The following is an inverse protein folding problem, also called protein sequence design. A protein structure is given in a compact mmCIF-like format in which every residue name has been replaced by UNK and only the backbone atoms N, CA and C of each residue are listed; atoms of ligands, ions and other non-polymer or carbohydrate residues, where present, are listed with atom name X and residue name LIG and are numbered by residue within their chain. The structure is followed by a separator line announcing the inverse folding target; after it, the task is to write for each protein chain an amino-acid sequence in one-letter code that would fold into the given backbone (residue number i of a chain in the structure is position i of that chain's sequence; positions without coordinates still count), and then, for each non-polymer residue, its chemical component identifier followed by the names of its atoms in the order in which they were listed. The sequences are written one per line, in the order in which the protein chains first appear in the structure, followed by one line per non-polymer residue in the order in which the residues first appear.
data_IF_442178433294
#
_entry.id   IF_442178433294
#
_cell.length_a   1.000
_cell.length_b   1.000
_cell.length_c   1.000
_cell.angle_alpha   90.00
_cell.angle_beta   90.00
_cell.angle_gamma   90.00
#
_symmetry.space_group_name_H-M   'P 1'
#
loop_
_entity.id
_entity.type
_entity.pdbx_description
1 polymer ?
#
# COMPACT_ATOMS: atom_id res chain seq x y z
N UNK A 1 -15.65 -14.28 18.75
CA UNK A 1 -15.05 -12.40 17.80
C UNK A 1 -16.06 -12.08 17.06
N UNK A 2 -16.59 -10.41 17.39
CA UNK A 2 -17.10 -10.04 16.45
C UNK A 2 -15.46 -10.61 14.84
N UNK A 3 -16.57 -10.49 13.67
CA UNK A 3 -15.94 -10.35 12.35
C UNK A 3 -14.83 -9.32 12.15
N UNK A 4 -13.73 -9.68 11.97
CA UNK A 4 -13.13 -8.49 11.44
C UNK A 4 -13.73 -8.35 10.04
N UNK A 5 -13.68 -6.66 9.52
CA UNK A 5 -14.04 -5.97 9.14
C UNK A 5 -12.71 -4.50 8.50
N UNK A 6 -12.96 -3.79 7.03
CA UNK A 6 -12.33 -2.72 6.58
C UNK A 6 -13.32 -1.74 6.97
N UNK A 7 -13.20 -0.41 7.58
CA UNK A 7 -13.57 0.49 7.78
C UNK A 7 -13.53 1.72 6.91
N UNK A 8 -14.55 1.79 6.19
CA UNK A 8 -14.53 2.75 4.95
C UNK A 8 -14.75 4.07 5.84
N UNK A 9 -14.25 5.30 6.15
CA UNK A 9 -14.04 6.28 6.69
C UNK A 9 -14.53 7.26 5.79
N UNK A 10 -15.20 8.01 5.92
CA UNK A 10 -15.53 9.42 4.88
C UNK A 10 -16.49 10.79 4.99
N UNK A 11 -16.31 11.57 4.04
CA UNK A 11 -16.97 12.32 4.42
C UNK A 11 -18.03 12.76 3.97
N UNK A 12 -19.35 13.03 4.07
CA UNK A 12 -20.51 12.35 3.50
C UNK A 12 -21.37 13.04 2.43
N UNK A 13 -20.21 14.23 2.38
CA UNK A 13 -20.52 14.94 0.47
C UNK A 13 -19.45 13.56 -0.45
N UNK A 14 -18.77 12.53 -0.37
CA UNK A 14 -18.17 11.99 -0.41
C UNK A 14 -18.93 10.52 -0.63
N UNK A 15 -20.12 10.74 0.04
CA UNK A 15 -20.80 9.12 -0.10
C UNK A 15 -21.15 8.28 -0.95
N UNK A 16 -21.38 8.74 -2.42
CA UNK A 16 -22.00 7.93 -3.87
C UNK A 16 -20.19 7.15 -4.26
N UNK A 17 -19.56 8.41 -4.41
CA UNK A 17 -18.30 6.88 -4.68
C UNK A 17 -17.87 6.31 -3.43
N UNK A 18 -17.65 6.38 -2.17
CA UNK A 18 -17.63 5.19 -1.29
C UNK A 18 -18.40 4.18 -1.10
N UNK A 19 -19.72 4.72 -1.28
CA UNK A 19 -20.92 3.62 -1.80
C UNK A 19 -20.75 2.66 -2.83
N UNK A 20 -19.81 3.21 -3.69
CA UNK A 20 -19.78 2.48 -4.91
C UNK A 20 -18.84 1.55 -4.74
N UNK A 21 -17.46 1.92 -4.37
CA UNK A 21 -16.10 1.32 -3.28
C UNK A 21 -16.78 0.29 -2.85
N UNK A 22 -17.24 0.32 -1.55
CA UNK A 22 -17.95 -0.45 -0.55
C UNK A 22 -18.63 -1.47 -1.39
N UNK A 23 -19.28 -1.36 -2.06
CA UNK A 23 -19.88 -2.32 -3.28
C UNK A 23 -19.04 -3.14 -3.87
N UNK A 24 -18.10 -2.95 -4.48
CA UNK A 24 -17.19 -3.21 -5.14
C UNK A 24 -16.13 -3.88 -4.19
N UNK A 25 -15.51 -3.68 -3.46
CA UNK A 25 -14.87 -4.64 -2.05
C UNK A 25 -15.75 -5.67 -1.52
N UNK A 26 -17.20 -5.37 -1.56
CA UNK A 26 -18.01 -6.09 -0.88
C UNK A 26 -18.10 -7.58 -1.99
N UNK A 27 -18.40 -7.18 -3.04
CA UNK A 27 -18.53 -8.08 -4.42
C UNK A 27 -17.01 -8.90 -4.57
N UNK A 28 -15.53 -7.95 -3.89
CA UNK A 28 -15.04 -8.89 -4.46
C UNK A 28 -14.70 -9.88 -2.72
N UNK A 29 -15.28 -10.28 -1.70
CA UNK A 29 -15.94 -10.80 -0.39
C UNK A 29 -15.31 -10.12 0.53
N UNK A 30 -14.76 -8.96 0.28
CA UNK A 30 -14.08 -8.31 1.41
C UNK A 30 -15.12 -7.98 2.61
N UNK A 31 -14.99 -8.42 3.52
CA UNK A 31 -15.93 -7.88 4.80
C UNK A 31 -15.25 -6.33 5.01
N UNK A 32 -16.63 -5.32 4.52
CA UNK A 32 -16.47 -4.13 4.49
C UNK A 32 -17.82 -3.23 5.43
N UNK A 33 -17.43 -2.44 5.47
CA UNK A 33 -18.11 -1.59 7.05
C UNK A 33 -18.44 -0.09 6.10
N UNK A 34 -19.08 0.18 6.71
CA UNK A 34 -19.72 1.87 6.37
C UNK A 34 -20.87 2.09 7.43
N UNK A 35 -21.16 3.42 7.72
CA UNK A 35 -22.03 4.18 8.43
C UNK A 35 -23.46 3.73 8.25
N UNK A 36 -23.62 3.70 7.04
CA UNK A 36 -25.16 3.52 6.28
C UNK A 36 -25.29 2.29 5.98
N UNK A 37 -24.37 1.37 6.28
CA UNK A 37 -24.65 -0.03 5.37
C UNK A 37 -24.47 -1.16 6.64
N UNK A 38 -23.71 -0.72 7.96
CA UNK A 38 -23.36 -1.37 9.13
C UNK A 38 -24.10 -1.87 10.52
N UNK A 39 -25.57 -1.91 9.54
CA UNK A 39 -26.57 -2.20 10.47
C UNK A 39 -26.76 -1.41 11.58
N UNK A 40 -26.87 0.07 11.75
CA UNK A 40 -27.13 1.05 12.92
C UNK A 40 -28.63 0.69 13.38
N UNK A 41 -28.64 0.77 14.43
CA UNK A 41 -29.67 0.93 15.12
C UNK A 41 -29.53 1.21 16.38
N UNK A 42 -29.47 2.48 16.74
CA UNK A 42 -28.89 3.50 18.08
C UNK A 42 -28.64 4.82 17.81
N UNK A 43 -27.85 5.01 18.94
CA UNK A 43 -26.72 6.53 18.81
C UNK A 43 -25.47 6.42 18.36
N UNK A 44 -25.59 7.57 17.15
CA UNK A 44 -24.67 7.30 15.93
C UNK A 44 -23.25 7.05 16.74
N UNK A 45 -22.78 7.48 17.70
CA UNK A 45 -21.72 7.36 18.39
C UNK A 45 -21.14 6.15 19.01
N UNK A 46 -22.20 5.27 19.88
CA UNK A 46 -21.83 3.48 20.29
C UNK A 46 -21.66 3.13 18.47
N UNK A 47 -22.51 3.04 17.61
CA UNK A 47 -22.49 2.40 16.41
C UNK A 47 -20.60 2.62 15.92
N UNK A 48 -20.23 4.28 15.68
CA UNK A 48 -18.97 4.14 15.01
C UNK A 48 -18.12 3.82 16.28
N UNK A 49 -18.19 3.96 17.68
CA UNK A 49 -16.89 3.36 18.31
C UNK A 49 -16.96 1.55 17.95
N UNK A 50 -18.44 1.06 17.98
CA UNK A 50 -18.96 -0.63 17.60
C UNK A 50 -17.54 -0.59 16.58
N UNK A 51 -17.74 -0.43 15.21
CA UNK A 51 -17.66 -0.30 14.27
C UNK A 51 -15.74 0.21 13.83
N UNK A 52 -15.21 1.17 14.49
CA UNK A 52 -13.57 1.13 15.30
C UNK A 52 -13.08 0.03 15.85
N UNK A 53 -13.86 -0.24 16.59
CA UNK A 53 -13.33 -1.55 17.72
C UNK A 53 -13.30 -2.91 17.10
N UNK A 54 -14.35 -3.20 15.99
CA UNK A 54 -14.10 -4.31 15.02
C UNK A 54 -13.06 -4.26 13.77
N UNK A 55 -12.78 -2.66 13.56
CA UNK A 55 -12.27 -2.72 12.06
C UNK A 55 -10.76 -2.94 12.42
N UNK A 56 -10.24 -3.93 11.13
CA UNK A 56 -9.08 -4.08 11.45
C UNK A 56 -8.25 -3.14 10.55
N UNK A 57 -8.85 -2.75 9.70
CA UNK A 57 -8.29 -1.27 9.01
C UNK A 57 -9.20 -0.58 9.06
N UNK A 58 -9.12 0.56 9.03
CA UNK A 58 -9.68 2.27 8.55
C UNK A 58 -9.29 2.73 7.20
N UNK A 59 -10.37 2.94 6.06
CA UNK A 59 -9.70 3.56 5.34
C UNK A 59 -10.40 4.82 5.09
N UNK A 60 -9.24 6.48 5.69
CA UNK A 60 -9.63 7.71 5.51
C UNK A 60 -9.88 8.27 4.14
N UNK A 61 -10.98 8.46 3.17
CA UNK A 61 -11.06 9.22 2.53
C UNK A 61 -10.62 10.44 2.33
N UNK A 62 -9.86 11.01 1.81
CA UNK A 62 -9.14 12.12 2.46
C UNK A 62 -8.96 13.10 1.21
N UNK A 63 -10.29 14.79 1.59
CA UNK A 63 -10.43 15.38 1.59
C UNK A 63 -10.66 16.91 2.37
N UNK A 64 -9.99 18.01 1.94
CA UNK A 64 -10.38 19.11 2.76
C UNK A 64 -11.65 19.08 3.96
N UNK A 65 -12.85 19.18 3.28
CA UNK A 65 -14.39 18.38 4.06
C UNK A 65 -13.96 17.58 4.95
N UNK A 66 -12.98 16.51 4.61
CA UNK A 66 -12.78 14.87 5.52
C UNK A 66 -11.93 15.33 6.71
N UNK A 67 -11.17 16.45 6.53
CA UNK A 67 -10.00 17.18 7.34
C UNK A 67 -10.87 18.30 8.37
N UNK A 68 -11.73 19.19 7.92
CA UNK A 68 -12.85 19.68 8.38
C UNK A 68 -13.93 19.04 9.43
N UNK A 69 -14.08 17.92 9.24
CA UNK A 69 -15.49 17.07 9.82
C UNK A 69 -14.95 16.66 11.05
N UNK A 70 -15.80 17.03 12.00
CA UNK A 70 -15.68 16.62 13.61
C UNK A 70 -16.29 15.29 13.92
N UNK A 71 -16.73 14.66 13.02
CA UNK A 71 -17.14 13.59 12.95
C UNK A 71 -16.08 12.26 12.35
N UNK A 72 -15.67 12.83 11.40
CA UNK A 72 -14.34 12.35 10.73
C UNK A 72 -13.13 12.06 11.85
N UNK A 73 -13.22 13.75 12.19
CA UNK A 73 -11.68 13.66 13.12
C UNK A 73 -11.58 12.54 14.43
N UNK A 74 -13.12 12.70 14.85
CA UNK A 74 -13.04 11.95 16.08
C UNK A 74 -13.02 10.32 15.93
N UNK A 75 -13.64 10.29 14.83
CA UNK A 75 -13.73 8.42 14.37
C UNK A 75 -11.93 8.06 13.97
N UNK A 76 -11.37 8.65 13.14
CA UNK A 76 -10.03 8.52 12.95
C UNK A 76 -8.67 8.39 14.42
N UNK A 77 -9.21 9.65 15.10
CA UNK A 77 -8.16 9.60 16.06
C UNK A 77 -8.65 8.60 17.11
N UNK A 78 -9.68 7.94 17.28
CA UNK A 78 -10.47 7.00 17.82
C UNK A 78 -9.58 5.47 17.19
N UNK A 79 -9.52 5.44 15.92
CA UNK A 79 -8.53 3.98 15.62
C UNK A 79 -7.36 4.42 16.28
N UNK A 80 -6.91 5.71 15.56
CA UNK A 80 -5.44 5.85 16.05
C UNK A 80 -5.02 5.61 17.62
N UNK A 81 -5.61 6.28 18.46
CA UNK A 81 -5.90 5.49 19.60
C UNK A 81 -6.02 3.62 20.39
N UNK A 82 -6.21 3.34 19.24
CA UNK A 82 -6.69 1.57 19.13
C UNK A 82 -5.65 0.77 18.27
N UNK A 83 -4.71 1.58 17.97
CA UNK A 83 -3.89 1.04 16.81
C UNK A 83 -4.63 0.66 15.63
N UNK A 84 -5.44 0.47 15.31
CA UNK A 84 -6.34 0.27 14.04
C UNK A 84 -5.22 0.72 12.80
N UNK A 85 -5.02 -0.43 11.77
CA UNK A 85 -4.23 -0.04 10.45
C UNK A 85 -4.79 1.00 9.73
N UNK A 86 -4.45 2.10 9.26
CA UNK A 86 -4.63 3.21 8.74
C UNK A 86 -4.05 3.07 7.15
N UNK A 87 -5.15 2.87 5.93
CA UNK A 87 -4.43 2.78 4.50
C UNK A 87 -5.36 3.99 4.51
N UNK A 88 -4.57 4.80 3.83
CA UNK A 88 -5.42 6.69 3.20
C UNK A 88 -5.64 6.77 2.41
N UNK A 89 -6.72 6.87 1.60
CA UNK A 89 -7.04 7.45 -0.06
C UNK A 89 -7.34 8.47 -0.07
N UNK A 90 -6.73 9.03 -1.05
CA UNK A 90 -6.54 10.72 -1.86
C UNK A 90 -7.71 10.54 -2.21
N UNK A 91 -8.87 11.68 -2.32
CA UNK A 91 -9.49 12.09 -3.28
C UNK A 91 -9.43 13.61 -3.82
N UNK A 92 -8.78 13.98 -2.77
CA UNK A 92 -8.31 15.83 -3.68
C UNK A 92 -7.32 15.97 -4.34
N UNK A 93 -7.38 16.78 -5.61
CA UNK A 93 -6.37 17.30 -6.10
C UNK A 93 -5.90 18.32 -5.57
N UNK A 94 -4.64 18.75 -5.57
CA UNK A 94 -3.50 19.37 -5.31
C UNK A 94 -3.99 19.79 -3.41
N UNK A 95 -4.15 19.12 -2.98
CA UNK A 95 -4.00 18.93 -1.61
C UNK A 95 -3.20 18.30 -0.76
N UNK A 96 -2.87 18.94 0.30
CA UNK A 96 -2.20 17.61 1.38
C UNK A 96 -2.99 17.80 3.19
N UNK A 97 -2.94 16.78 3.55
CA UNK A 97 -3.60 16.48 4.82
C UNK A 97 -2.50 17.68 5.61
N UNK A 98 -3.27 18.11 6.71
CA UNK A 98 -2.13 18.85 7.56
C UNK A 98 -2.74 18.56 8.80
N UNK A 99 -2.27 19.23 9.79
CA UNK A 99 -2.70 19.25 11.23
C UNK A 99 -2.75 17.83 11.90
N UNK A 100 -4.23 17.62 12.22
CA UNK A 100 -4.61 16.26 13.14
C UNK A 100 -4.59 15.44 12.14
N UNK A 101 -4.96 15.30 10.70
CA UNK A 101 -4.96 13.97 9.69
C UNK A 101 -3.62 13.80 9.08
N UNK A 102 -2.68 14.84 8.84
CA UNK A 102 -1.23 14.52 8.70
C UNK A 102 -0.84 14.06 9.34
N UNK A 103 -1.07 14.67 10.79
CA UNK A 103 0.05 13.80 11.78
C UNK A 103 -0.17 12.51 11.87
N UNK A 104 -1.62 11.72 12.03
CA UNK A 104 -1.93 10.23 12.07
C UNK A 104 -1.59 9.60 10.96
N UNK A 105 -1.46 10.42 9.44
CA UNK A 105 -0.84 9.81 8.27
C UNK A 105 0.30 10.13 7.75
N UNK A 106 1.19 11.01 8.73
CA UNK A 106 2.75 10.79 8.24
C UNK A 106 2.99 9.53 8.46
N UNK A 107 3.96 9.65 6.94
CA UNK A 107 4.88 8.66 6.58
C UNK A 107 3.77 7.32 6.20
N UNK A 108 2.76 7.33 6.18
CA UNK A 108 1.69 6.34 5.48
C UNK A 108 2.06 6.34 3.72
N UNK A 109 1.67 5.22 2.84
CA UNK A 109 1.26 5.50 1.41
C UNK A 109 0.10 5.21 1.31
N UNK A 110 -0.50 6.62 0.74
CA UNK A 110 -1.64 6.45 -0.02
C UNK A 110 -2.37 6.17 -1.10
N UNK A 111 -3.12 5.39 -0.91
CA UNK A 111 -3.64 4.99 -2.49
C UNK A 111 -4.60 6.34 -3.44
N UNK A 112 -4.16 6.45 -4.55
CA UNK A 112 -4.65 7.38 -5.30
C UNK A 112 -6.24 7.20 -6.03
N UNK A 113 -7.12 8.22 -5.19
CA UNK A 113 -8.55 7.77 -6.22
C UNK A 113 -8.56 9.32 -6.46
N UNK A 114 -7.65 10.01 -6.92
CA UNK A 114 -7.76 11.34 -7.28
C UNK A 114 -8.37 11.37 -8.83
N UNK A 115 -9.74 11.81 -9.52
CA UNK A 115 -10.64 11.52 -10.71
C UNK A 115 -10.73 9.83 -11.12
N UNK A 116 -10.64 9.41 -9.74
CA UNK A 116 -11.49 8.31 -10.44
C UNK A 116 -12.87 7.85 -10.81
N UNK A 117 -13.73 9.13 -10.44
CA UNK A 117 -15.02 9.03 -11.22
C UNK A 117 -15.05 9.39 -12.70
N UNK A 118 -13.81 10.04 -13.29
CA UNK A 118 -14.06 10.52 -14.58
C UNK A 118 -14.12 9.33 -15.80
N UNK A 119 -13.45 7.78 -15.35
CA UNK A 119 -12.70 6.99 -15.89
C UNK A 119 -13.29 5.82 -15.33
N UNK A 120 -13.74 4.56 -16.08
CA UNK A 120 -14.36 3.70 -15.36
C UNK A 120 -13.26 2.55 -15.45
N UNK A 121 -12.35 2.33 -16.22
CA UNK A 121 -10.66 1.76 -16.47
C UNK A 121 -10.13 2.23 -15.23
N UNK A 122 -9.96 3.49 -14.63
CA UNK A 122 -9.17 4.12 -14.09
C UNK A 122 -9.48 3.83 -12.11
N UNK A 123 -11.36 3.85 -12.18
CA UNK A 123 -11.95 3.62 -11.17
C UNK A 123 -11.37 1.95 -10.40
N UNK A 124 -11.54 0.91 -11.61
CA UNK A 124 -10.90 -0.24 -11.27
C UNK A 124 -9.60 -0.48 -10.86
N UNK A 125 -8.63 0.31 -11.48
CA UNK A 125 -7.12 0.38 -11.09
C UNK A 125 -7.10 0.82 -10.12
N UNK A 126 -7.94 2.14 -9.55
CA UNK A 126 -7.37 2.44 -7.79
C UNK A 126 -8.38 1.55 -7.01
N UNK A 127 -9.36 0.64 -7.81
CA UNK A 127 -9.78 -0.44 -6.96
C UNK A 127 -8.76 -1.30 -6.35
N UNK A 128 -8.50 -1.75 -7.45
CA UNK A 128 -7.04 -2.92 -7.13
C UNK A 128 -6.21 -2.57 -6.00
N UNK A 129 -5.46 -1.47 -6.65
CA UNK A 129 -4.77 -0.59 -5.75
C UNK A 129 -5.50 -0.34 -4.42
N UNK A 130 -6.25 -0.40 -3.90
CA UNK A 130 -7.04 -0.39 -2.76
C UNK A 130 -7.06 -1.79 -1.82
N UNK A 131 -7.38 -2.76 -2.56
CA UNK A 131 -7.76 -4.15 -2.47
C UNK A 131 -5.97 -4.77 -2.22
N UNK A 132 -4.95 -4.35 -3.05
CA UNK A 132 -3.80 -5.04 -2.59
C UNK A 132 -3.25 -4.30 -1.32
N UNK A 133 -3.19 -2.82 -0.83
CA UNK A 133 -3.35 -2.71 0.29
C UNK A 133 -3.76 -2.91 1.75
N UNK A 134 -4.73 -3.11 1.44
CA UNK A 134 -5.80 -4.07 2.62
C UNK A 134 -5.40 -5.09 2.58
N UNK A 135 -5.30 -6.26 1.62
CA UNK A 135 -4.69 -7.50 1.88
C UNK A 135 -3.25 -7.75 2.15
N UNK A 136 -2.42 -6.36 1.99
CA UNK A 136 -1.17 -6.70 2.40
C UNK A 136 -1.19 -5.83 3.92
N UNK A 137 -1.78 -5.61 4.23
CA UNK A 137 -1.42 -5.03 6.25
C UNK A 137 -2.28 -5.99 6.84
N UNK A 138 -4.13 -6.47 6.05
CA UNK A 138 -4.55 -7.08 7.07
C UNK A 138 -5.31 -8.53 6.12
N UNK A 139 -4.81 -9.09 5.21
CA UNK A 139 -5.13 -9.71 4.53
C UNK A 139 -4.97 -11.18 5.80
N UNK A 140 -4.47 -11.29 6.38
CA UNK A 140 -4.61 -12.55 7.78
C UNK A 140 -5.19 -12.57 8.53
N UNK A 141 -5.64 -11.23 8.92
CA UNK A 141 -6.61 -11.00 9.86
C UNK A 141 -8.35 -10.70 9.27
N UNK A 142 -8.26 -11.11 7.63
CA UNK A 142 -9.60 -11.02 7.23
C UNK A 142 -10.58 -12.39 6.85
N UNK A 143 -11.41 -12.58 7.00
CA UNK A 143 -11.89 -13.90 6.72
C UNK A 143 -13.05 -13.73 4.95
N UNK A 144 -12.09 -13.53 4.10
CA UNK A 144 -12.36 -13.61 2.74
C UNK A 144 -13.50 -14.40 2.12
N UNK A 145 -14.47 -13.90 2.20
CA UNK A 145 -15.24 -14.99 1.56
C UNK A 145 -15.38 -15.77 0.32
N UNK A 146 -14.93 -17.02 0.16
CA UNK A 146 -14.95 -17.43 -1.23
C UNK A 146 -16.76 -17.26 -1.84
N UNK A 147 -16.69 -16.64 -3.57
CA UNK A 147 -18.10 -16.66 -3.70
C UNK A 147 -18.57 -18.46 -4.19
N UNK A 148 -19.58 -18.07 -3.71
CA UNK A 148 -20.05 -19.86 -4.00
C UNK A 148 -19.81 -19.88 -5.50
N UNK A 149 -19.33 -21.07 -5.86
CA UNK A 149 -19.10 -21.35 -7.31
C UNK A 149 -20.58 -21.45 -7.85
N UNK A 150 -21.09 -21.05 -8.61
CA UNK A 150 -22.31 -21.26 -9.48
C UNK A 150 -21.53 -22.04 -10.98
N UNK A 151 -21.62 -22.98 -10.83
CA UNK A 151 -21.45 -24.14 -11.89
C UNK A 151 -22.41 -23.49 -13.51
N UNK A 152 -21.43 -22.54 -13.93
CA UNK A 152 -22.26 -21.60 -15.04
C UNK A 152 -21.08 -21.98 -16.12
N UNK A 153 -21.60 -22.48 -16.99
CA UNK A 153 -20.33 -22.90 -18.41
C UNK A 153 -20.51 -22.15 -19.20
N UNK A 154 -20.01 -21.07 -18.95
CA UNK A 154 -19.33 -20.32 -19.30
C UNK A 154 -17.59 -19.78 -19.65
N UNK A 155 -16.90 -19.31 -20.34
CA UNK A 155 -15.72 -18.60 -20.13
C UNK A 155 -15.73 -17.12 -20.34
N UNK A 156 -16.01 -16.82 -18.96
CA UNK A 156 -15.77 -15.57 -18.28
C UNK A 156 -14.39 -15.86 -17.78
N UNK A 157 -13.17 -14.60 -17.96
CA UNK A 157 -12.17 -14.69 -18.08
C UNK A 157 -12.19 -14.45 -16.16
N UNK A 158 -11.51 -15.48 -15.74
CA UNK A 158 -11.51 -15.99 -13.90
C UNK A 158 -11.25 -14.57 -13.60
N UNK A 159 -11.95 -13.66 -12.88
CA UNK A 159 -11.37 -12.73 -12.08
C UNK A 159 -10.46 -12.77 -10.92
N UNK A 160 -9.31 -12.44 -10.93
CA UNK A 160 -8.14 -12.75 -9.91
C UNK A 160 -9.01 -12.62 -8.62
N UNK A 161 -8.47 -14.28 -7.76
CA UNK A 161 -9.28 -14.28 -6.46
C UNK A 161 -7.54 -13.57 -5.50
N UNK A 162 -8.47 -12.79 -4.51
CA UNK A 162 -6.91 -11.98 -3.64
C UNK A 162 -6.18 -12.99 -3.07
N UNK A 163 -4.92 -13.52 -3.66
CA UNK A 163 -4.44 -14.02 -3.14
C UNK A 163 -3.31 -13.41 -2.18
N UNK A 164 -3.17 -14.15 -0.61
CA UNK A 164 -2.27 -13.94 0.29
C UNK A 164 -1.07 -13.72 -0.47
N UNK A 165 -0.39 -12.44 -0.50
CA UNK A 165 1.71 -12.04 -0.89
C UNK A 165 2.33 -11.90 0.33
N UNK A 166 3.34 -12.58 0.12
CA UNK A 166 4.22 -13.34 1.27
C UNK A 166 5.32 -11.62 1.70
N UNK A 167 4.92 -10.70 0.90
CA UNK A 167 5.74 -9.08 0.69
C UNK A 167 5.43 -8.26 -0.67
N UNK A 168 6.06 -7.08 -0.82
CA UNK A 168 5.66 -6.52 -2.04
C UNK A 168 6.91 -6.71 -3.01
N UNK A 169 6.57 -6.69 -4.37
CA UNK A 169 7.65 -6.59 -5.36
C UNK A 169 7.59 -5.20 -5.68
N UNK A 170 8.98 -4.18 -5.95
CA UNK A 170 9.37 -3.01 -6.44
C UNK A 170 9.50 -3.23 -8.20
N UNK A 171 8.58 -3.16 -8.91
CA UNK A 171 8.64 -2.84 -10.44
C UNK A 171 9.17 -1.74 -10.53
N UNK A 172 10.15 -1.72 -11.68
CA UNK A 172 10.82 -0.59 -12.34
C UNK A 172 9.88 0.28 -13.45
N UNK A 173 9.00 1.68 -12.90
CA UNK A 173 8.26 2.00 -13.82
C UNK A 173 8.13 2.18 -15.34
N UNK A 174 9.45 2.22 -16.14
CA UNK A 174 9.96 2.40 -17.23
C UNK A 174 10.62 1.27 -17.69
N UNK A 175 11.32 -0.15 -17.22
CA UNK A 175 11.87 -1.22 -17.78
C UNK A 175 11.12 -2.05 -17.53
N UNK A 176 10.09 -2.50 -16.96
CA UNK A 176 9.24 -2.84 -15.79
C UNK A 176 10.04 -4.75 -15.38
N UNK A 177 11.29 -3.68 -14.86
CA UNK A 177 12.52 -4.99 -14.12
C UNK A 177 11.64 -5.01 -12.70
N UNK A 178 12.28 -5.96 -11.45
CA UNK A 178 11.83 -5.90 -10.48
C UNK A 178 13.17 -6.14 -9.78
N UNK A 179 13.31 -5.76 -8.90
CA UNK A 179 14.41 -6.05 -7.54
C UNK A 179 14.38 -7.27 -6.94
N UNK A 180 15.46 -8.16 -7.71
CA UNK A 180 15.60 -9.69 -7.35
C UNK A 180 16.78 -9.75 -6.31
N UNK A 181 16.63 -10.58 -5.60
CA UNK A 181 17.64 -11.23 -4.33
C UNK A 181 18.12 -12.65 -5.13
N UNK A 182 19.28 -12.83 -5.91
CA UNK A 182 19.83 -14.02 -6.45
C UNK A 182 20.46 -15.11 -5.16
N UNK A 183 20.44 -14.51 -4.08
CA UNK A 183 20.71 -15.81 -2.93
C UNK A 183 22.19 -15.90 -2.91
N UNK A 184 22.50 -16.55 -1.71
CA UNK A 184 24.10 -16.91 -1.55
C UNK A 184 24.55 -17.06 -3.40
N UNK A 185 25.74 -16.65 -3.69
CA UNK A 185 26.85 -16.86 -4.64
C UNK A 185 27.66 -17.77 -3.88
N UNK A 186 28.52 -18.85 -4.68
CA UNK A 186 28.97 -19.91 -3.88
C UNK A 186 30.25 -19.25 -3.23
N UNK A 187 31.03 -17.56 -3.33
CA UNK A 187 31.44 -16.85 -2.97
C UNK A 187 31.30 -16.48 -1.37
N UNK A 188 32.71 -16.46 -0.68
CA UNK A 188 32.25 -16.13 0.76
C UNK A 188 32.61 -14.80 0.94
N UNK A 189 30.95 -14.47 0.31
CA UNK A 189 31.39 -12.95 0.29
C UNK A 189 29.58 -12.40 1.27
N UNK A 190 29.80 -11.88 2.44
CA UNK A 190 29.20 -11.46 3.40
C UNK A 190 27.49 -10.93 2.71
N UNK A 191 27.67 -10.44 1.27
CA UNK A 191 26.35 -9.74 0.69
C UNK A 191 26.49 -10.60 -0.29
N UNK A 192 24.91 -10.77 -1.13
CA UNK A 192 24.61 -11.27 -2.01
C UNK A 192 24.07 -10.30 -2.96
N UNK A 193 24.27 -10.54 -3.84
CA UNK A 193 23.90 -9.77 -5.20
C UNK A 193 22.35 -9.23 -5.33
N UNK A 194 21.37 -8.30 -5.77
CA UNK A 194 20.44 -7.94 -6.01
C UNK A 194 20.96 -7.07 -7.50
N UNK A 195 19.99 -7.90 -8.45
CA UNK A 195 19.58 -7.27 -9.50
C UNK A 195 18.40 -7.07 -10.24
N UNK A 196 18.43 -6.62 -11.35
CA UNK A 196 17.04 -6.35 -11.92
C UNK A 196 16.72 -7.62 -12.62
N UNK A 197 15.62 -8.09 -12.72
CA UNK A 197 15.49 -9.18 -13.46
C UNK A 197 14.01 -8.67 -14.05
N UNK A 198 13.24 -9.52 -14.85
CA UNK A 198 12.06 -9.48 -15.44
C UNK A 198 10.90 -11.10 -14.75
N UNK A 199 12.08 -11.89 -14.25
CA UNK A 199 11.31 -12.81 -13.76
C UNK A 199 10.64 -12.74 -12.49
N UNK A 200 8.92 -13.29 -12.02
CA UNK A 200 8.37 -13.25 -11.32
C UNK A 200 8.20 -14.12 -9.96
N UNK A 201 9.25 -14.27 -9.96
CA UNK A 201 9.65 -15.73 -8.92
C UNK A 201 9.44 -15.00 -7.72
N UNK A 202 9.59 -15.38 -6.63
CA UNK A 202 9.65 -15.69 -4.51
C UNK A 202 10.43 -14.39 -4.62
N UNK A 203 11.36 -14.61 -5.25
CA UNK A 203 12.86 -14.18 -4.81
C UNK A 203 12.75 -12.14 -5.01
N UNK A 204 11.58 -12.02 -6.21
CA UNK A 204 11.28 -10.64 -5.95
C UNK A 204 10.54 -10.11 -4.57
N UNK A 205 9.92 -10.96 -3.61
CA UNK A 205 9.34 -10.19 -2.82
C UNK A 205 9.85 -9.80 -1.78
N UNK A 206 9.96 -8.60 -1.45
CA UNK A 206 10.39 -7.65 -0.10
C UNK A 206 9.42 -7.57 1.19
N UNK A 207 9.53 -8.03 2.70
CA UNK A 207 8.76 -7.83 3.70
C UNK A 207 9.29 -6.20 4.23
N UNK A 208 8.13 -5.44 4.49
CA UNK A 208 8.61 -4.08 4.93
C UNK A 208 9.07 -4.19 6.64
N UNK A 209 9.85 -4.47 6.86
CA UNK A 209 10.31 -4.10 8.23
C UNK A 209 10.35 -2.63 9.00
N UNK A 210 9.42 -2.23 9.80
CA UNK A 210 9.47 -1.17 10.05
C UNK A 210 10.63 -0.50 11.19
N UNK A 211 11.26 0.83 11.13
CA UNK A 211 12.60 1.32 11.51
C UNK A 211 12.20 2.42 12.29
N UNK A 212 12.33 3.23 12.66
CA UNK A 212 12.40 4.79 14.01
C UNK A 212 12.23 5.43 12.58
N UNK A 213 11.44 6.17 11.90
CA UNK A 213 11.19 7.10 10.96
C UNK A 213 11.60 6.42 9.60
N UNK A 214 11.37 5.15 9.35
CA UNK A 214 11.97 4.96 8.18
C UNK A 214 11.64 2.96 7.56
N UNK A 215 12.14 2.47 6.85
CA UNK A 215 11.61 1.31 6.45
C UNK A 215 13.22 0.48 6.49
N UNK A 216 12.97 -0.90 6.31
CA UNK A 216 13.40 -2.24 5.83
C UNK A 216 13.37 -3.06 5.16
N UNK A 217 14.15 -3.88 4.27
CA UNK A 217 12.83 -4.32 3.30
C UNK A 217 13.64 -6.05 3.71
N UNK A 218 13.45 -6.64 3.64
CA UNK A 218 13.48 -8.16 3.98
C UNK A 218 13.57 -8.75 2.77
N UNK A 219 14.17 -9.91 2.12
CA UNK A 219 13.63 -10.83 0.69
C UNK A 219 12.69 -11.74 1.38
N UNK A 220 11.52 -12.16 1.15
CA UNK A 220 10.94 -13.45 1.39
C UNK A 220 11.83 -14.09 1.42
N UNK A 221 12.43 -14.93 0.60
CA UNK A 221 12.64 -15.91 0.48
C UNK A 221 14.16 -16.16 1.03
N UNK A 222 14.87 -15.02 1.02
CA UNK A 222 16.58 -15.03 1.72
C UNK A 222 16.58 -14.54 3.50
N UNK A 223 15.59 -14.07 3.78
CA UNK A 223 15.39 -13.21 4.82
C UNK A 223 16.43 -12.03 5.10
N UNK A 224 17.20 -11.58 3.83
CA UNK A 224 18.32 -10.84 3.81
C UNK A 224 17.80 -9.26 3.50
N UNK A 225 17.93 -8.40 3.90
CA UNK A 225 18.12 -6.93 3.91
C UNK A 225 18.22 -6.13 2.69
N UNK A 226 17.69 -5.37 2.44
CA UNK A 226 17.93 -4.76 1.20
C UNK A 226 18.67 -3.52 0.93
N UNK A 227 19.92 -3.48 1.00
CA UNK A 227 21.15 -2.29 1.11
C UNK A 227 21.75 -1.69 -0.32
N UNK A 228 21.77 -0.69 -0.35
CA UNK A 228 22.95 0.25 -0.92
C UNK A 228 24.22 0.46 -1.00
N UNK A 229 25.28 0.43 -1.66
CA UNK A 229 26.48 1.02 -1.21
C UNK A 229 26.30 2.04 -2.19
N UNK A 230 26.75 3.22 -1.85
CA UNK A 230 26.38 4.78 -3.14
C UNK A 230 27.87 4.85 -3.33
N UNK A 231 28.95 4.26 -2.95
CA UNK A 231 30.44 4.03 -3.13
C UNK A 231 30.46 3.72 -4.77
N UNK A 232 29.82 2.48 -4.59
CA UNK A 232 30.18 1.43 -5.79
C UNK A 232 28.62 1.60 -6.52
N UNK A 233 27.46 2.12 -6.31
CA UNK A 233 26.24 2.05 -7.10
C UNK A 233 25.47 0.81 -7.06
N UNK A 234 26.25 -0.19 -6.01
CA UNK A 234 25.55 -1.36 -6.31
C UNK A 234 24.24 -1.74 -5.19
N UNK A 235 23.21 -2.42 -5.67
CA UNK A 235 22.53 -3.19 -4.63
C UNK A 235 22.52 -4.00 -4.31
N UNK A 236 22.20 -5.03 -2.67
CA UNK A 236 23.08 -5.77 -2.20
C UNK A 236 21.66 -6.54 -1.23
N UNK A 237 22.04 -7.99 -0.73
CA UNK A 237 21.18 -7.80 0.86
C UNK A 237 21.98 -8.75 1.47
N UNK A 238 21.87 -8.44 2.70
CA UNK A 238 22.73 -8.60 3.62
C UNK A 238 21.82 -9.22 5.03
N UNK A 239 22.98 -10.16 6.13
CA UNK A 239 22.10 -10.71 6.95
C UNK A 239 21.54 -10.07 8.33
N UNK A 240 22.14 -8.55 8.26
CA UNK A 240 21.72 -7.61 9.26
C UNK A 240 21.66 -6.48 8.62
N UNK A 241 20.61 -5.61 8.74
CA UNK A 241 20.59 -4.34 8.48
C UNK A 241 21.65 -3.36 9.16
N UNK A 242 22.27 -2.97 8.25
CA UNK A 242 22.84 -1.47 8.59
C UNK A 242 22.09 -0.22 8.75
N UNK A 243 22.10 0.84 9.78
CA UNK A 243 22.00 2.03 9.58
C UNK A 243 22.02 3.17 8.51
N UNK A 244 23.25 2.61 7.34
CA UNK A 244 23.21 3.45 6.06
C UNK A 244 22.39 2.86 5.21
N UNK A 245 21.80 1.93 5.65
CA UNK A 245 20.38 1.27 4.76
C UNK A 245 19.26 1.11 4.94
N UNK A 246 18.91 2.36 5.79
CA UNK A 246 17.32 2.64 6.15
C UNK A 246 16.71 2.98 4.80
N UNK A 247 15.91 2.78 4.44
CA UNK A 247 14.72 3.28 3.18
C UNK A 247 13.51 4.28 3.43
N UNK A 248 13.53 5.17 3.21
CA UNK A 248 12.29 6.35 2.70
C UNK A 248 11.32 5.37 1.43
N UNK A 249 10.55 5.40 1.65
CA UNK A 249 9.41 5.34 0.64
C UNK A 249 8.23 6.09 0.68
N UNK A 250 8.08 7.06 -0.49
CA UNK A 250 7.29 7.89 -0.86
C UNK A 250 6.46 8.30 -2.34
N UNK A 251 5.27 8.09 -1.68
CA UNK A 251 4.52 8.49 -2.80
C UNK A 251 4.76 9.33 -3.92
N UNK A 252 4.77 8.85 -5.20
CA UNK A 252 4.99 9.81 -6.25
C UNK A 252 3.51 10.66 -6.49
N UNK A 253 3.66 11.77 -6.28
CA UNK A 253 2.65 12.90 -6.68
C UNK A 253 2.64 13.41 -8.20
N UNK A 254 3.57 13.11 -9.07
CA UNK A 254 3.75 13.70 -10.54
C UNK A 254 3.12 11.82 -11.23
N UNK A 255 2.88 10.72 -10.75
CA UNK A 255 2.24 9.94 -11.12
C UNK A 255 0.93 9.84 -11.79
N UNK A 256 0.79 9.78 -12.95
CA UNK A 256 -0.72 9.67 -13.39
C UNK A 256 -1.07 8.80 -13.99
N UNK A 257 -0.45 7.22 -13.79
CA UNK A 257 -0.63 6.23 -14.40
C UNK A 257 -1.50 5.53 -13.24
N UNK A 258 -1.91 6.00 -12.48
CA UNK A 258 -2.94 5.66 -11.33
C UNK A 258 -2.59 4.18 -10.42
N UNK A 259 -1.38 3.75 -11.07
CA UNK A 259 -0.53 2.91 -10.14
C UNK A 259 -0.08 2.92 -8.54
N UNK A 260 0.26 2.19 -7.73
CA UNK A 260 1.01 2.45 -6.73
C UNK A 260 2.61 3.35 -6.96
N UNK A 261 2.86 4.25 -7.91
CA UNK A 261 4.24 4.72 -8.04
C UNK A 261 4.71 5.18 -6.54
N UNK A 262 5.98 4.80 -6.25
CA UNK A 262 6.46 5.36 -5.47
C UNK A 262 7.95 5.18 -5.57
N UNK A 263 8.48 6.36 -4.68
CA UNK A 263 9.68 6.40 -5.08
C UNK A 263 11.04 6.30 -3.96
N UNK A 264 11.64 5.07 -3.96
CA UNK A 264 12.85 4.71 -3.01
C UNK A 264 13.96 5.66 -2.86
N UNK A 265 14.36 6.05 -1.30
CA UNK A 265 15.32 7.44 -1.27
C UNK A 265 16.07 6.43 -0.02
N UNK A 266 17.36 6.03 0.06
CA UNK A 266 18.12 5.71 0.75
C UNK A 266 18.49 7.34 2.29
N UNK A 267 17.73 6.81 3.26
CA UNK A 267 17.95 7.91 4.44
C UNK A 267 19.36 8.58 4.36
N UNK A 268 20.22 7.53 4.74
CA UNK A 268 21.73 7.90 5.18
C UNK A 268 22.44 9.11 3.68
N UNK A 269 22.19 8.69 2.88
CA UNK A 269 22.65 8.93 1.64
C UNK A 269 22.41 10.15 0.85
N UNK A 270 20.75 9.92 1.10
CA UNK A 270 20.11 11.13 0.37
C UNK A 270 19.23 11.06 -1.20
N UNK A 271 20.33 9.39 -1.32
CA UNK A 271 20.24 9.01 -3.07
C UNK A 271 18.96 8.47 -3.26
N UNK A 272 18.05 8.71 -4.57
CA UNK A 272 17.40 8.35 -5.03
C UNK A 272 17.12 6.95 -5.95
N UNK A 273 17.19 5.45 -5.44
CA UNK A 273 17.22 4.79 -6.15
C UNK A 273 16.10 4.47 -7.29
N UNK A 274 17.65 4.29 -8.77
CA UNK A 274 16.84 4.34 -9.72
C UNK A 274 17.48 4.05 -10.92
N UNK A 275 16.77 3.34 -11.92
CA UNK A 275 17.48 2.51 -12.98
C UNK A 275 17.39 2.88 -14.28
N UNK A 276 18.89 3.15 -14.72
CA UNK A 276 19.09 3.50 -16.19
C UNK A 276 19.98 2.79 -16.73
N UNK A 277 19.84 2.31 -18.46
CA UNK A 277 20.34 0.99 -19.49
C UNK A 277 20.21 -0.26 -18.70
N UNK A 278 19.08 -0.55 -17.63
CA UNK A 278 18.69 -1.81 -16.93
C UNK A 278 20.10 -1.91 -15.36
N UNK A 279 20.20 -1.09 -14.81
CA UNK A 279 21.79 -1.61 -14.29
C UNK A 279 20.79 0.16 -12.73
N UNK A 280 20.84 -0.58 -11.41
CA UNK A 280 20.91 0.28 -10.18
C UNK A 280 21.69 1.62 -10.07
N UNK A 281 21.11 2.64 -9.78
CA UNK A 281 21.91 3.97 -10.03
C UNK A 281 21.44 5.30 -8.59
N UNK A 282 22.29 5.46 -8.02
CA UNK A 282 21.69 6.12 -7.20
C UNK A 282 21.69 8.05 -7.25
N UNK A 283 20.59 8.72 -8.05
CA UNK A 283 20.36 9.77 -8.07
C UNK A 283 20.66 10.53 -6.77
N UNK A 284 20.99 12.09 -7.50
CA UNK A 284 21.12 13.20 -5.72
C UNK A 284 19.83 13.76 -6.60
N UNK A 285 18.80 13.76 -7.22
CA UNK A 285 17.90 14.33 -7.70
C UNK A 285 16.12 13.55 -8.08
N UNK A 286 15.50 13.52 -7.95
CA UNK A 286 14.14 12.79 -8.76
C UNK A 286 14.24 13.33 -9.94
N UNK A 287 13.96 12.30 -11.15
CA UNK A 287 13.18 12.12 -12.72
C UNK A 287 12.65 10.43 -12.56
N UNK A 288 12.16 10.44 -13.84
CA UNK A 288 11.24 9.35 -14.39
C UNK A 288 11.87 8.13 -14.05
N UNK A 289 13.62 7.97 -14.10
CA UNK A 289 14.24 6.66 -13.54
C UNK A 289 14.06 6.44 -12.01
N UNK A 290 13.31 6.78 -11.61
CA UNK A 290 13.63 7.03 -9.76
C UNK A 290 12.05 6.10 -9.42
N UNK A 291 11.14 6.48 -10.27
CA UNK A 291 9.94 5.47 -10.17
C UNK A 291 9.36 3.85 -9.89
N UNK A 292 8.93 3.82 -8.92
CA UNK A 292 9.05 2.25 -8.89
C UNK A 292 7.35 2.11 -8.55
N UNK A 293 6.80 1.10 -8.94
CA UNK A 293 5.69 0.37 -8.62
C UNK A 293 5.26 -0.66 -7.82
N UNK A 294 4.65 -0.55 -7.02
CA UNK A 294 4.54 -1.64 -5.63
C UNK A 294 3.30 -2.65 -5.98
N UNK A 295 3.47 -3.86 -5.97
CA UNK A 295 2.73 -5.21 -6.24
C UNK A 295 2.86 -5.87 -5.30
#
# INVERSE_FOLDING_TARGET
MPTRHVMLSYQWDDQALVKKIYNRLKEDGLPVWMDIEGGVTGNINDSMAAGVEAACVICPFMTPAYQASRSCKKELNYADSREVSVVPVMLANDWEASEWLGLITAGLLWVDFRNAENDEEHFEMCLRSLEEEIMFIAGHLLDVEEPAREEVDLPEPSKPHLKKKPGRKFRHALSDLYIHDFGEQSTGDTRNTVELNETHGDQCYWVEVKGDGCKYYTNAVTDRYLGFDPSSEQVHSEASPSVSEEWLLLADQTDQSHQRAVVIKNKHSGRFLAVQNGHFIGLTSYNEDCKWVLE
#
